data_IF_496809869982
#
_entry.id   IF_496809869982
#
_cell.length_a   1.000
_cell.length_b   1.000
_cell.length_c   1.000
_cell.angle_alpha   90.00
_cell.angle_beta   90.00
_cell.angle_gamma   90.00
#
_symmetry.space_group_name_H-M   'P 1'
#
loop_
_entity.id
_entity.type
_entity.pdbx_description
1 polymer ?
#
# COMPACT_ATOMS: atom_id res chain seq x y z
N UNK A 1 13.16 -10.15 -8.37
CA UNK A 1 13.70 -9.49 -7.53
C UNK A 1 14.34 -7.71 -7.59
N UNK A 2 14.18 -7.38 -8.30
CA UNK A 2 14.85 -5.79 -8.29
C UNK A 2 13.24 -5.08 -7.93
N UNK A 3 12.63 -5.24 -8.61
CA UNK A 3 11.15 -4.67 -8.38
C UNK A 3 10.89 -4.52 -6.84
N UNK A 4 10.86 -6.09 -6.00
CA UNK A 4 10.47 -5.95 -4.86
C UNK A 4 11.30 -5.19 -3.94
N UNK A 5 12.56 -5.16 -4.06
CA UNK A 5 13.85 -4.44 -3.58
C UNK A 5 13.09 -3.08 -3.47
N UNK A 6 13.23 -2.53 -5.26
CA UNK A 6 12.93 -0.89 -5.33
C UNK A 6 11.28 -0.59 -4.48
N UNK A 7 10.54 -1.45 -3.99
CA UNK A 7 9.30 -1.39 -4.25
C UNK A 7 9.93 -1.03 -1.97
N UNK A 8 10.13 -2.28 -1.54
CA UNK A 8 9.99 -1.85 -0.53
C UNK A 8 10.94 -0.65 0.23
N UNK A 9 12.31 -0.22 -0.34
CA UNK A 9 13.29 0.80 -0.37
C UNK A 9 11.60 2.13 -0.22
N UNK A 10 11.04 2.64 -0.97
CA UNK A 10 10.19 3.26 -1.36
C UNK A 10 9.44 3.49 -0.02
N UNK A 11 8.43 2.24 -0.22
CA UNK A 11 7.67 2.22 1.53
C UNK A 11 8.71 2.93 2.52
N UNK A 12 9.76 1.77 2.71
CA UNK A 12 11.05 2.26 3.60
C UNK A 12 10.62 3.38 3.87
N UNK A 13 10.83 4.73 2.77
CA UNK A 13 11.13 6.26 3.14
C UNK A 13 9.82 6.85 3.13
N UNK A 14 8.59 6.27 3.03
CA UNK A 14 7.23 6.88 3.37
C UNK A 14 6.60 6.78 4.53
N UNK A 15 7.44 5.51 5.11
CA UNK A 15 7.37 5.20 6.56
C UNK A 15 8.18 6.17 7.46
N UNK A 16 9.59 6.04 7.21
CA UNK A 16 10.17 6.66 7.52
C UNK A 16 9.79 8.35 8.01
N UNK A 17 9.14 8.90 6.96
CA UNK A 17 8.82 10.02 6.68
C UNK A 17 7.65 10.33 7.65
N UNK A 18 6.61 9.20 7.57
CA UNK A 18 5.49 9.26 8.56
C UNK A 18 5.72 8.82 9.61
N UNK A 19 6.51 8.44 10.27
CA UNK A 19 7.50 7.97 11.62
C UNK A 19 7.76 9.14 12.08
N UNK A 20 8.60 9.64 11.48
CA UNK A 20 9.66 10.83 11.68
C UNK A 20 8.92 12.11 11.95
N UNK A 21 7.02 12.42 10.98
CA UNK A 21 7.41 13.43 10.76
C UNK A 21 5.49 14.22 10.31
N UNK A 22 5.35 14.07 11.96
CA UNK A 22 4.11 15.55 11.93
C UNK A 22 4.91 16.95 11.92
N UNK A 23 4.87 17.47 10.92
CA UNK A 23 4.89 18.92 10.60
C UNK A 23 5.42 19.79 11.94
N UNK A 24 5.26 19.04 12.60
CA UNK A 24 5.38 19.80 14.07
C UNK A 24 6.43 19.36 14.91
N UNK A 25 7.10 18.18 14.62
CA UNK A 25 8.09 17.06 15.42
C UNK A 25 8.95 17.58 14.22
N UNK A 26 8.92 17.53 12.50
CA UNK A 26 10.33 17.84 11.91
C UNK A 26 10.59 19.25 12.47
N UNK A 27 10.38 20.09 13.30
CA UNK A 27 11.42 21.38 13.49
C UNK A 27 11.90 21.32 14.82
N UNK A 28 11.41 20.41 15.41
CA UNK A 28 11.74 19.69 16.68
C UNK A 28 13.20 18.74 16.96
N UNK A 29 13.81 18.31 16.26
CA UNK A 29 14.56 17.23 15.84
C UNK A 29 15.91 17.59 15.90
N UNK A 30 15.98 19.09 14.99
CA UNK A 30 17.29 19.69 14.00
C UNK A 30 17.63 19.78 16.02
N UNK A 31 16.89 20.42 16.34
CA UNK A 31 17.33 20.59 17.84
C UNK A 31 18.20 19.64 18.81
N UNK A 32 17.58 18.64 18.76
CA UNK A 32 17.62 17.67 19.70
C UNK A 32 18.81 16.40 19.59
N UNK A 33 18.84 16.37 18.33
CA UNK A 33 20.14 15.47 18.41
C UNK A 33 19.29 13.90 17.64
N UNK A 34 18.11 13.47 18.33
CA UNK A 34 17.49 12.22 18.62
C UNK A 34 17.69 11.83 16.40
N UNK A 35 18.15 10.57 16.53
CA UNK A 35 18.33 10.14 15.05
C UNK A 35 16.71 9.57 14.43
N UNK A 36 16.39 10.27 13.22
CA UNK A 36 15.61 10.19 12.68
C UNK A 36 15.54 8.08 11.96
N UNK A 37 14.56 7.79 12.40
CA UNK A 37 14.48 6.48 11.76
C UNK A 37 14.85 6.39 10.24
N UNK A 38 15.78 5.71 9.80
CA UNK A 38 16.25 5.66 8.32
C UNK A 38 15.03 5.03 7.78
N UNK A 39 14.76 4.88 6.13
CA UNK A 39 14.48 3.90 5.71
C UNK A 39 13.75 2.43 6.07
N UNK A 40 15.15 2.20 6.10
CA UNK A 40 15.47 0.16 6.35
C UNK A 40 14.99 0.24 7.85
N UNK A 41 15.14 0.89 8.40
CA UNK A 41 14.60 0.92 10.03
C UNK A 41 12.83 1.07 9.96
N UNK A 42 12.33 1.78 9.44
CA UNK A 42 10.98 2.02 9.28
C UNK A 42 10.34 0.69 8.53
N UNK A 43 11.40 0.40 7.41
CA UNK A 43 10.67 -0.73 6.82
C UNK A 43 10.37 -2.21 7.94
N UNK A 44 11.89 -2.41 8.30
CA UNK A 44 12.27 -3.67 9.27
C UNK A 44 11.20 -3.30 10.45
N UNK A 45 10.61 -2.34 10.92
CA UNK A 45 9.31 -2.15 12.07
C UNK A 45 8.34 -2.92 11.43
N UNK A 46 7.99 -2.44 10.31
CA UNK A 46 6.62 -2.45 9.75
C UNK A 46 6.48 -4.04 9.45
N UNK A 47 7.91 -4.03 8.59
CA UNK A 47 7.79 -5.73 7.81
C UNK A 47 8.74 -6.70 8.07
N UNK A 48 9.43 -6.70 8.67
CA UNK A 48 10.34 -6.90 9.35
C UNK A 48 10.91 -7.78 10.42
N UNK A 49 11.64 -9.14 10.44
CA UNK A 49 11.41 -10.25 11.40
C UNK A 49 10.72 -11.39 11.45
N UNK A 50 10.03 -11.91 9.53
CA UNK A 50 9.35 -12.80 9.66
C UNK A 50 8.01 -11.97 9.93
N UNK A 51 7.79 -10.84 10.35
CA UNK A 51 6.41 -10.45 10.33
C UNK A 51 5.84 -10.29 9.31
N UNK A 52 6.22 -10.40 8.25
CA UNK A 52 5.79 -10.05 6.23
C UNK A 52 6.61 -10.70 5.87
N UNK A 53 6.44 -11.70 5.06
CA UNK A 53 7.43 -12.79 4.16
C UNK A 53 6.66 -12.86 2.68
N UNK A 54 7.93 -12.23 1.74
CA UNK A 54 8.00 -12.51 0.28
C UNK A 54 8.31 -13.80 0.34
N UNK A 55 7.36 -14.79 -0.11
CA UNK A 55 7.27 -15.64 -0.74
C UNK A 55 6.64 -16.04 -2.14
N UNK A 56 7.64 -16.74 -3.03
CA UNK A 56 7.76 -17.20 -4.39
C UNK A 56 6.66 -18.04 -3.85
N UNK A 57 5.43 -18.43 -5.33
CA UNK A 57 4.77 -19.78 -5.09
C UNK A 57 5.25 -20.35 -6.68
N UNK A 58 4.85 -21.98 -6.71
CA UNK A 58 5.23 -22.81 -7.73
C UNK A 58 4.24 -23.14 -8.08
N UNK A 59 3.52 -23.22 -9.69
CA UNK A 59 2.53 -24.39 -10.07
C UNK A 59 1.22 -23.63 -10.56
N UNK A 60 0.64 -22.47 -9.58
CA UNK A 60 -0.54 -21.68 -9.96
C UNK A 60 -0.28 -20.35 -10.28
N UNK A 61 -0.80 -19.95 -11.54
CA UNK A 61 -0.51 -18.16 -12.19
C UNK A 61 -1.39 -17.54 -11.11
N UNK A 62 -0.87 -16.66 -10.47
CA UNK A 62 -1.70 -15.14 -9.92
C UNK A 62 -1.94 -14.80 -10.75
N UNK A 63 -3.71 -14.83 -10.71
CA UNK A 63 -4.19 -13.16 -11.24
C UNK A 63 -4.52 -12.00 -11.30
N UNK A 64 -2.97 -11.61 -11.08
CA UNK A 64 -2.76 -10.63 -10.49
C UNK A 64 -1.11 -10.16 -10.38
N UNK A 65 -0.22 -10.59 -10.71
CA UNK A 65 1.68 -10.65 -10.49
C UNK A 65 1.82 -10.65 -9.60
N UNK A 66 1.71 -10.31 -8.51
CA UNK A 66 1.56 -10.45 -7.09
C UNK A 66 0.44 -10.38 -6.03
N UNK A 67 0.03 -11.32 -5.23
CA UNK A 67 -0.96 -11.10 -4.78
C UNK A 67 -0.74 -11.23 -3.19
N UNK A 68 -1.26 -10.25 -1.99
CA UNK A 68 -1.12 -10.83 -0.83
C UNK A 68 -3.10 -11.43 -0.75
N UNK A 69 -3.17 -12.47 -0.40
CA UNK A 69 -3.74 -13.58 -0.12
C UNK A 69 -4.90 -12.74 1.18
N UNK A 70 -5.80 -12.13 0.65
CA UNK A 70 -6.59 -11.39 2.06
C UNK A 70 -7.34 -12.52 2.20
N UNK A 71 -8.45 -12.67 2.55
CA UNK A 71 -9.59 -13.63 2.83
C UNK A 71 -9.51 -15.60 2.63
N UNK A 72 -8.82 -16.19 1.77
CA UNK A 72 -9.54 -17.86 0.80
C UNK A 72 -8.10 -18.23 1.36
N UNK A 73 -8.28 -19.55 1.64
CA UNK A 73 -7.25 -20.89 1.76
C UNK A 73 -8.16 -21.65 0.65
N UNK A 74 -7.00 -21.65 -0.61
CA UNK A 74 -6.79 -22.70 -1.32
C UNK A 74 -5.60 -22.48 -2.58
N UNK A 75 -4.73 -21.41 -2.47
CA UNK A 75 -3.11 -21.76 -3.26
C UNK A 75 -1.88 -21.87 -2.60
N UNK A 76 -2.09 -22.01 -1.18
CA UNK A 76 -1.22 -22.39 -0.29
C UNK A 76 0.30 -20.85 0.57
N UNK A 77 -0.91 -19.64 0.12
CA UNK A 77 -0.22 -18.84 0.88
C UNK A 77 -0.70 -17.86 2.39
N UNK A 78 0.07 -18.52 3.33
CA UNK A 78 -0.29 -18.15 4.96
C UNK A 78 -1.03 -16.60 4.95
N UNK A 79 -1.46 -16.38 6.51
CA UNK A 79 -1.77 -14.90 6.75
C UNK A 79 -0.68 -13.79 7.04
N UNK A 80 0.06 -12.78 6.54
CA UNK A 80 1.38 -12.57 7.16
C UNK A 80 2.71 -12.35 5.39
N UNK A 81 2.19 -13.33 4.53
CA UNK A 81 2.64 -13.24 3.47
C UNK A 81 2.16 -12.76 2.24
N UNK A 82 3.42 -11.70 1.43
CA UNK A 82 3.05 -11.30 0.37
C UNK A 82 3.46 -13.08 -1.13
N UNK A 83 2.73 -13.21 -1.59
CA UNK A 83 2.68 -14.11 -2.20
C UNK A 83 3.01 -13.65 -4.07
N UNK A 84 4.17 -14.44 -4.66
CA UNK A 84 4.49 -13.87 -5.79
C UNK A 84 4.94 -14.97 -6.93
N UNK A 85 4.47 -15.34 -7.77
CA UNK A 85 5.13 -15.93 -8.92
C UNK A 85 6.22 -15.52 -9.96
N UNK A 86 6.11 -15.99 -11.05
CA UNK A 86 6.78 -15.54 -11.99
C UNK A 86 6.33 -14.90 -13.02
N UNK A 87 4.89 -14.92 -13.01
CA UNK A 87 4.02 -14.00 -13.65
C UNK A 87 4.28 -12.67 -13.48
N UNK A 88 5.03 -11.86 -12.01
CA UNK A 88 4.77 -10.88 -11.60
C UNK A 88 6.21 -10.47 -12.90
N UNK A 89 6.93 -11.08 -13.62
CA UNK A 89 8.17 -11.15 -14.13
C UNK A 89 7.83 -11.24 -15.57
N UNK A 90 6.73 -11.57 -15.75
CA UNK A 90 6.65 -12.03 -16.89
C UNK A 90 5.24 -11.72 -17.69
N UNK A 91 4.27 -11.57 -17.02
CA UNK A 91 3.15 -10.83 -17.15
C UNK A 91 2.72 -9.67 -17.86
N UNK A 92 1.87 -9.79 -18.96
CA UNK A 92 1.66 -8.11 -19.61
C UNK A 92 2.95 -7.94 -20.86
N UNK A 93 4.25 -8.71 -20.82
CA UNK A 93 5.13 -8.22 -21.25
C UNK A 93 6.38 -7.33 -20.23
N UNK A 94 7.36 -7.68 -20.43
CA UNK A 94 8.75 -7.18 -19.80
C UNK A 94 8.56 -5.13 -19.33
N UNK A 95 8.13 -5.07 -20.33
CA UNK A 95 7.89 -3.21 -20.31
C UNK A 95 6.90 -3.56 -19.52
N UNK A 96 5.47 -3.61 -19.62
CA UNK A 96 4.77 -3.47 -18.65
C UNK A 96 4.98 -3.52 -17.03
N UNK A 97 6.05 -4.90 -16.84
CA UNK A 97 6.27 -4.97 -15.53
C UNK A 97 7.28 -4.10 -15.18
N UNK A 98 8.61 -3.54 -15.94
CA UNK A 98 9.13 -2.50 -15.48
C UNK A 98 8.47 -1.07 -15.13
N UNK A 99 7.38 -0.85 -15.72
CA UNK A 99 6.54 0.22 -15.88
C UNK A 99 5.67 -0.03 -14.37
N UNK A 100 5.07 -1.23 -14.06
CA UNK A 100 3.76 -1.12 -13.30
C UNK A 100 4.34 -2.18 -11.88
N UNK A 101 5.03 -2.99 -12.41
CA UNK A 101 5.56 -4.29 -10.99
C UNK A 101 5.89 -3.41 -9.81
N UNK A 102 6.08 -2.33 -9.60
CA UNK A 102 6.57 -1.35 -8.98
C UNK A 102 5.41 -0.96 -7.66
N UNK A 103 4.57 -0.72 -8.60
CA UNK A 103 3.23 -0.42 -8.10
C UNK A 103 2.28 -1.58 -7.27
N UNK A 104 1.65 -2.44 -8.69
CA UNK A 104 2.04 -3.49 -7.84
C UNK A 104 2.39 -4.23 -6.22
N UNK A 105 3.78 -4.30 -6.13
CA UNK A 105 4.84 -4.13 -4.88
C UNK A 105 3.89 -3.37 -3.88
N UNK A 106 3.95 -2.08 -4.52
CA UNK A 106 3.58 -1.32 -3.38
C UNK A 106 2.32 -1.65 -2.51
N UNK A 107 1.07 -1.87 -3.80
CA UNK A 107 0.24 -2.08 -3.61
C UNK A 107 -0.40 -3.42 -2.54
N UNK A 108 0.47 -4.54 -3.00
CA UNK A 108 0.67 -5.63 -1.54
C UNK A 108 0.83 -5.53 -0.78
N UNK A 109 1.74 -4.59 -0.33
CA UNK A 109 2.44 -3.88 0.90
C UNK A 109 1.67 -3.04 1.67
N UNK A 110 0.94 -2.15 0.89
CA UNK A 110 -0.40 -1.61 1.71
C UNK A 110 -1.72 -2.37 2.54
N UNK A 111 -1.37 -3.66 1.90
CA UNK A 111 -2.52 -4.51 2.32
C UNK A 111 -1.40 -5.13 3.65
N UNK A 112 -0.51 -5.83 3.64
CA UNK A 112 0.33 -5.65 4.60
C UNK A 112 0.07 -4.88 5.70
N UNK A 113 0.44 -3.37 5.80
CA UNK A 113 -0.09 -2.45 6.80
C UNK A 113 -1.13 -2.85 7.28
N UNK A 114 -2.42 -2.89 6.39
CA UNK A 114 -4.05 -2.85 7.16
C UNK A 114 -3.66 -4.13 7.53
N UNK A 115 -3.53 -5.23 7.36
CA UNK A 115 -3.72 -6.40 7.85
C UNK A 115 -3.04 -6.66 9.63
N UNK A 116 -1.48 -5.90 9.49
CA UNK A 116 -0.80 -5.62 10.59
C UNK A 116 -1.41 -4.72 11.58
N UNK A 117 -1.89 -4.41 11.34
CA UNK A 117 -2.74 -3.25 12.28
C UNK A 117 -4.07 -3.76 12.63
N UNK A 118 -4.42 -5.11 12.28
CA UNK A 118 -5.63 -5.58 12.80
C UNK A 118 -6.87 -5.46 11.54
N UNK A 119 -6.64 -5.20 10.09
CA UNK A 119 -7.48 -4.68 9.26
C UNK A 119 -8.73 -3.49 9.51
N UNK A 120 -7.50 -2.48 10.72
CA UNK A 120 -8.16 -1.16 10.93
C UNK A 120 -8.35 0.28 9.49
N UNK A 121 -7.25 -0.10 8.82
CA UNK A 121 -7.82 0.86 7.97
C UNK A 121 -8.38 0.26 6.55
N UNK A 122 -9.01 -0.80 6.23
CA UNK A 122 -10.31 -1.03 5.61
C UNK A 122 -11.36 -0.71 6.21
N UNK A 123 -11.35 -0.98 7.39
CA UNK A 123 -12.79 -0.51 8.34
C UNK A 123 -12.68 1.19 8.66
N UNK A 124 -12.03 1.46 8.90
CA UNK A 124 -12.11 2.76 8.80
C UNK A 124 -12.59 3.47 7.51
N UNK A 125 -12.08 2.92 6.12
CA UNK A 125 -12.74 3.48 5.34
C UNK A 125 -13.93 3.17 4.66
N UNK A 126 -14.03 1.77 4.73
CA UNK A 126 -16.03 1.53 5.14
C UNK A 126 -16.46 2.54 5.73
N UNK A 127 -16.08 2.82 6.51
CA UNK A 127 -17.15 3.91 8.01
C UNK A 127 -17.06 4.94 7.09
N UNK A 128 -15.87 5.71 6.65
CA UNK A 128 -15.85 6.86 5.84
C UNK A 128 -16.91 6.92 4.72
N UNK A 129 -17.05 5.63 4.44
CA UNK A 129 -17.79 6.08 2.98
C UNK A 129 -19.14 5.53 3.54
N UNK A 130 -19.94 5.20 4.40
CA UNK A 130 -20.81 5.70 5.25
C UNK A 130 -21.13 6.64 5.70
N UNK A 131 -20.36 7.57 6.17
CA UNK A 131 -20.19 8.70 7.07
C UNK A 131 -20.60 9.90 6.37
N UNK A 132 -19.87 9.39 4.61
CA UNK A 132 -19.62 10.48 3.66
C UNK A 132 -19.66 10.08 2.22
N UNK A 133 -21.32 10.75 1.84
CA UNK A 133 -21.54 10.45 0.56
C UNK A 133 -20.71 10.67 -0.36
N UNK A 134 -19.86 11.71 -0.34
CA UNK A 134 -19.73 12.46 -0.97
C UNK A 134 -17.93 12.04 -1.06
N UNK A 135 -17.40 10.95 -0.12
CA UNK A 135 -16.09 10.54 -0.38
C UNK A 135 -16.09 9.30 -1.72
N UNK A 136 -15.28 9.44 -2.24
CA UNK A 136 -14.80 9.01 -3.58
C UNK A 136 -14.72 7.64 -3.40
N UNK A 137 -15.89 6.71 -3.97
CA UNK A 137 -15.32 5.57 -4.05
C UNK A 137 -15.34 5.03 -5.41
N UNK A 138 -14.22 4.11 -6.07
CA UNK A 138 -13.49 3.55 -7.42
C UNK A 138 -14.61 3.61 -8.22
N UNK A 139 -14.92 3.76 -9.63
CA UNK A 139 -15.63 3.55 -10.74
C UNK A 139 -15.47 2.06 -11.08
N UNK A 140 -16.82 1.75 -10.78
CA UNK A 140 -16.09 -0.26 -11.35
C UNK A 140 -15.84 -0.51 -12.35
N UNK A 141 -15.94 0.12 -13.93
CA UNK A 141 -15.26 -0.19 -15.34
C UNK A 141 -13.95 0.73 -15.44
N UNK A 142 -13.51 1.17 -14.17
CA UNK A 142 -12.06 1.50 -14.21
C UNK A 142 -11.92 2.36 -15.67
N UNK A 143 -12.90 3.69 -16.05
CA UNK A 143 -12.70 4.49 -17.30
C UNK A 143 -12.81 5.91 -16.55
N UNK A 144 -12.97 6.18 -15.02
CA UNK A 144 -13.03 7.36 -14.72
C UNK A 144 -11.70 6.80 -13.08
N UNK A 145 -10.51 8.11 -12.87
CA UNK A 145 -9.44 8.25 -12.40
C UNK A 145 -10.20 7.98 -10.80
N UNK A 146 -11.20 8.85 -10.47
CA UNK A 146 -12.16 9.26 -9.04
C UNK A 146 -10.91 9.24 -7.82
N UNK A 147 -9.87 9.92 -8.68
CA UNK A 147 -8.77 10.92 -7.65
C UNK A 147 -7.57 10.00 -7.63
N UNK A 148 -7.38 8.96 -8.21
CA UNK A 148 -6.26 8.14 -8.79
C UNK A 148 -5.46 8.87 -9.47
N UNK A 149 -4.34 8.85 -9.69
CA UNK A 149 -3.16 9.30 -10.27
C UNK A 149 -3.40 8.72 -11.80
N UNK A 150 -3.90 7.48 -12.05
CA UNK A 150 -3.95 6.87 -13.27
C UNK A 150 -5.09 5.90 -13.16
N UNK A 151 -5.76 5.01 -14.04
CA UNK A 151 -6.46 3.95 -14.91
C UNK A 151 -5.90 2.56 -13.96
N UNK A 152 -6.87 1.85 -14.69
CA UNK A 152 -6.10 0.08 -14.25
C UNK A 152 -4.36 0.26 -14.83
N UNK A 153 -3.83 -0.97 -14.32
CA UNK A 153 -2.69 -1.45 -14.32
C UNK A 153 -1.99 -0.68 -13.88
N UNK A 154 -1.53 0.76 -13.01
CA UNK A 154 -0.93 1.50 -12.51
C UNK A 154 -1.23 1.58 -11.48
N UNK A 155 -2.19 3.06 -11.52
CA UNK A 155 -2.68 3.63 -10.19
C UNK A 155 -4.04 2.71 -9.38
N UNK A 156 -4.52 2.13 -9.99
CA UNK A 156 -5.49 0.93 -9.69
C UNK A 156 -4.96 -0.67 -9.91
N UNK A 157 -4.89 -1.20 -9.16
CA UNK A 157 -4.31 -2.69 -9.74
C UNK A 157 -5.17 -3.71 -9.71
N UNK A 158 -7.06 -3.35 -8.96
CA UNK A 158 -7.80 -4.20 -9.08
C UNK A 158 -9.09 -3.81 -9.45
N UNK A 159 -10.41 -4.07 -10.04
CA UNK A 159 -11.68 -3.72 -10.67
C UNK A 159 -12.39 -4.14 -9.07
N UNK A 160 -11.51 -4.72 -8.85
CA UNK A 160 -13.11 -5.01 -6.93
C UNK A 160 -13.02 -4.10 -6.37
N UNK A 161 -14.02 -3.64 -6.30
CA UNK A 161 -14.48 -2.29 -5.08
C UNK A 161 -14.84 -3.15 -3.72
N UNK A 162 -13.68 -3.40 -3.35
CA UNK A 162 -13.62 -3.47 -1.98
C UNK A 162 -12.86 -2.67 -0.89
N UNK A 163 -13.37 -1.94 0.43
CA UNK A 163 -12.36 -1.35 1.26
C UNK A 163 -10.94 -1.90 1.20
N UNK A 164 -10.84 -3.23 1.46
CA UNK A 164 -9.32 -3.49 1.34
C UNK A 164 -8.38 -2.91 0.06
N UNK A 165 -9.35 -3.09 -0.99
CA UNK A 165 -8.54 -3.05 -2.46
C UNK A 165 -8.50 -1.49 -2.86
N UNK A 166 -9.29 -1.19 -2.47
CA UNK A 166 -9.19 0.48 -2.51
C UNK A 166 -8.44 1.09 -1.27
N UNK A 167 -8.15 0.90 0.11
CA UNK A 167 -7.04 0.93 0.66
C UNK A 167 -6.01 0.84 0.10
N UNK A 168 -5.60 0.07 -0.34
CA UNK A 168 -4.13 -0.74 -0.92
C UNK A 168 -4.16 0.01 -1.97
N UNK A 169 -4.82 0.79 -3.13
CA UNK A 169 -4.52 1.59 -4.24
C UNK A 169 -4.36 2.71 -4.07
N UNK A 170 -4.83 3.05 -2.43
CA UNK A 170 -4.82 4.81 -2.05
C UNK A 170 -3.50 4.78 -1.06
N UNK A 171 -2.79 3.78 -1.00
CA UNK A 171 -1.55 3.19 -0.36
C UNK A 171 -0.09 3.79 -1.32
N UNK A 172 -0.76 3.39 -2.80
CA UNK A 172 0.17 3.80 -3.33
C UNK A 172 0.06 5.09 -3.78
N UNK A 173 -1.19 6.08 -4.22
CA UNK A 173 -0.80 7.18 -4.17
C UNK A 173 0.10 8.17 -2.41
N UNK A 174 -0.57 7.33 -1.39
CA UNK A 174 0.47 7.70 -0.18
C UNK A 174 1.70 8.07 -0.67
N UNK A 175 2.28 6.84 -0.59
CA UNK A 175 3.57 6.48 -0.39
C UNK A 175 3.97 7.00 -1.63
N UNK A 176 3.90 7.49 -3.20
CA UNK A 176 4.06 8.68 -3.92
C UNK A 176 4.01 9.46 -3.77
N UNK A 177 3.15 10.13 -2.92
CA UNK A 177 2.61 11.52 -2.88
C UNK A 177 1.92 11.85 -4.66
N UNK A 178 1.10 10.99 -5.32
CA UNK A 178 0.40 11.29 -6.50
C UNK A 178 -0.62 11.44 -6.57
N UNK A 179 -1.12 11.90 -7.01
CA UNK A 179 -3.24 11.75 -7.47
C UNK A 179 -3.68 12.22 -8.31
N UNK A 180 -4.67 12.35 -8.45
CA UNK A 180 -5.54 13.06 -10.09
C UNK A 180 -4.97 14.55 -9.36
N UNK A 181 -5.07 15.37 -10.48
CA UNK A 181 -5.50 17.22 -9.58
C UNK A 181 -7.08 17.40 -9.93
N UNK A 182 -7.67 16.56 -8.99
CA UNK A 182 -9.25 16.81 -8.72
C UNK A 182 -9.58 16.94 -7.33
N UNK A 183 -10.59 17.07 -6.63
CA UNK A 183 -11.52 17.44 -6.10
C UNK A 183 -11.08 15.58 -5.07
N UNK A 184 -11.47 14.75 -6.24
CA UNK A 184 -11.46 13.35 -5.51
C UNK A 184 -9.70 12.92 -4.74
N UNK A 185 -9.05 13.91 -5.94
CA UNK A 185 -7.73 13.67 -5.63
C UNK A 185 -7.12 13.94 -4.28
N UNK A 186 -7.82 15.38 -4.01
CA UNK A 186 -7.46 16.16 -2.80
C UNK A 186 -8.34 15.22 -1.78
N UNK A 187 -9.31 14.81 -1.84
CA UNK A 187 -10.11 14.01 -0.52
C UNK A 187 -9.36 12.63 0.11
N UNK A 188 -9.07 11.56 -1.19
CA UNK A 188 -8.06 10.81 -0.83
C UNK A 188 -7.33 11.14 -0.31
N UNK A 189 -6.13 11.81 -1.22
CA UNK A 189 -4.94 12.39 -0.43
C UNK A 189 -4.52 12.94 1.30
N UNK A 190 -5.64 13.56 1.40
CA UNK A 190 -6.12 14.20 2.99
C UNK A 190 -6.48 13.15 3.54
N UNK A 191 -7.63 12.31 3.24
CA UNK A 191 -7.92 11.44 4.27
C UNK A 191 -6.56 10.39 4.82
N UNK A 192 -6.11 10.01 3.52
CA UNK A 192 -4.77 8.87 3.29
C UNK A 192 -3.40 9.85 4.99
N UNK A 193 -3.49 10.80 4.06
CA UNK A 193 -2.30 11.97 5.05
C UNK A 193 -2.92 12.17 6.96
N UNK A 194 -4.27 12.35 7.05
CA UNK A 194 -4.59 12.36 7.98
C UNK A 194 -4.22 11.48 8.83
N UNK A 195 -4.90 9.66 8.12
CA UNK A 195 -5.07 8.75 8.81
C UNK A 195 -4.28 7.76 9.07
N UNK A 196 -2.76 7.99 7.92
CA UNK A 196 -1.67 6.53 7.45
C UNK A 196 -0.90 6.88 9.11
N UNK A 197 -0.94 7.96 10.02
CA UNK A 197 0.39 7.67 10.79
C UNK A 197 -0.21 6.85 12.15
N UNK A 198 -2.00 6.91 12.49
CA UNK A 198 -2.05 6.12 13.25
C UNK A 198 -2.04 4.21 13.13
N UNK A 199 -2.30 4.32 11.71
CA UNK A 199 -2.06 2.96 10.98
C UNK A 199 -0.88 2.26 11.33
N UNK A 200 -0.08 3.26 10.77
CA UNK A 200 1.33 2.55 10.68
C UNK A 200 1.34 2.57 12.32
N UNK A 201 1.41 3.11 13.27
CA UNK A 201 0.88 2.81 14.62
C UNK A 201 0.84 1.52 14.96
N UNK A 202 -0.57 1.22 14.85
CA UNK A 202 -1.09 -0.09 15.02
C UNK A 202 -0.42 -1.13 13.84
N UNK A 203 0.00 -1.42 12.92
CA UNK A 203 0.94 -2.23 12.17
C UNK A 203 2.57 -2.15 12.70
N UNK A 204 2.73 -1.66 13.21
CA UNK A 204 3.86 -1.42 14.30
C UNK A 204 3.98 -2.00 15.88
N UNK A 205 2.66 -2.02 16.25
CA UNK A 205 2.56 -2.62 17.74
C UNK A 205 2.34 -4.04 16.98
N UNK A 206 1.47 -4.80 16.50
CA UNK A 206 1.38 -5.62 15.74
C UNK A 206 -0.05 -6.77 15.95
N UNK A 207 -0.76 -5.34 15.99
CA UNK A 207 -2.62 -5.82 16.56
C UNK A 207 -3.28 -7.17 15.39
#
# INVERSE_FOLDING_TARGET
>A
MVAVQSGAEKVGTALADALNGSARERRAWIATGDRPVTAQEAFQLVYGNNRLVFRHIEGDPIAGWAETHLDWAGNGCYRGEICYDESIFIGSGLASFQRWGLHNVVHELGHGIDQRGGRQARADLAAEWTANPDFPHRDPDNRQRRGYAGLYFGWQQTRVATAGEEFADMFLGWTYNRWDASASGATRSGWMSANMPRWIALAVAGD
#
